data_IF_009833639391
#
_entry.id   IF_009833639391
#
_cell.length_a   1.000
_cell.length_b   1.000
_cell.length_c   1.000
_cell.angle_alpha   90.00
_cell.angle_beta   90.00
_cell.angle_gamma   90.00
#
_symmetry.space_group_name_H-M   'P 1'
#
loop_
_entity.id
_entity.type
_entity.pdbx_description
1 polymer ?
#
# COMPACT_ATOMS: atom_id res chain seq x y z
N UNK A 1 4.86 10.57 -12.25
CA UNK A 1 4.15 10.79 -10.82
C UNK A 1 3.21 9.91 -10.26
N UNK A 2 2.62 9.65 -9.19
CA UNK A 2 1.54 8.64 -8.56
C UNK A 2 0.27 8.93 -9.59
N UNK A 3 0.26 10.30 -9.60
CA UNK A 3 -1.34 11.13 -10.62
C UNK A 3 -1.01 10.66 -11.48
N UNK A 4 0.25 10.71 -12.81
CA UNK A 4 0.71 10.24 -13.52
C UNK A 4 0.28 8.44 -14.43
N UNK A 5 0.56 7.77 -13.18
CA UNK A 5 0.21 6.35 -12.98
C UNK A 5 -1.27 6.14 -13.00
N UNK A 6 -1.59 6.59 -11.91
CA UNK A 6 -3.18 6.62 -11.80
C UNK A 6 -4.03 7.00 -13.03
N UNK A 7 -3.58 7.83 -13.55
CA UNK A 7 -4.27 8.41 -14.80
C UNK A 7 -4.19 7.41 -15.91
N UNK A 8 -3.28 6.79 -16.31
CA UNK A 8 -2.91 5.42 -17.13
C UNK A 8 -3.70 4.45 -16.87
N UNK A 9 -3.58 4.42 -15.40
CA UNK A 9 -4.41 2.79 -15.04
C UNK A 9 -5.91 3.21 -15.20
N UNK A 10 -6.43 4.39 -15.00
CA UNK A 10 -7.65 4.41 -14.92
C UNK A 10 -8.53 4.68 -16.25
N UNK A 11 -7.56 5.05 -17.54
CA UNK A 11 -7.85 5.20 -18.66
C UNK A 11 -7.40 3.35 -19.08
N UNK A 12 -6.88 2.80 -18.74
CA UNK A 12 -6.87 1.04 -18.82
C UNK A 12 -7.85 0.27 -18.91
N UNK A 13 -8.58 0.75 -17.84
CA UNK A 13 -9.68 0.20 -16.93
C UNK A 13 -10.78 0.41 -17.46
N UNK A 14 -10.90 1.76 -18.07
CA UNK A 14 -11.95 2.26 -18.24
C UNK A 14 -12.19 1.54 -19.97
N UNK A 15 -11.06 1.47 -20.61
CA UNK A 15 -11.49 1.12 -21.49
C UNK A 15 -11.56 -0.41 -22.18
N UNK A 16 -11.68 -1.18 -20.87
CA UNK A 16 -11.63 -2.35 -20.71
C UNK A 16 -12.49 -2.88 -20.45
N UNK A 17 -14.35 -3.15 -21.16
CA UNK A 17 -15.14 -3.08 -20.74
C UNK A 17 -15.72 -4.67 -20.51
N UNK A 18 -14.77 -5.57 -20.19
CA UNK A 18 -14.85 -6.52 -19.84
C UNK A 18 -14.44 -6.69 -18.19
N UNK A 19 -13.76 -5.45 -17.22
CA UNK A 19 -13.66 -5.41 -16.21
C UNK A 19 -14.58 -5.32 -14.83
N UNK A 20 -14.46 -6.20 -13.98
CA UNK A 20 -15.25 -6.30 -13.19
C UNK A 20 -15.41 -5.23 -11.92
N UNK A 21 -15.47 -4.04 -11.74
CA UNK A 21 -15.42 -3.52 -10.80
C UNK A 21 -15.20 -3.93 -9.36
N UNK A 22 -16.05 -4.90 -8.87
CA UNK A 22 -15.99 -5.19 -7.51
C UNK A 22 -15.71 -6.33 -7.72
N UNK A 23 -14.98 -7.15 -8.52
CA UNK A 23 -14.47 -8.07 -9.22
C UNK A 23 -12.61 -8.36 -8.49
N UNK A 24 -12.45 -9.80 -8.28
CA UNK A 24 -10.87 -10.18 -7.88
C UNK A 24 -9.67 -9.02 -8.28
N UNK A 25 -9.91 -8.89 -9.29
CA UNK A 25 -8.57 -8.17 -9.59
C UNK A 25 -8.54 -6.52 -9.37
N UNK A 26 -9.84 -5.99 -8.88
CA UNK A 26 -10.07 -4.82 -8.36
C UNK A 26 -9.73 -4.55 -7.24
N UNK A 27 -9.33 -3.10 -6.86
CA UNK A 27 -9.02 -2.20 -5.89
C UNK A 27 -9.45 -1.68 -5.36
N UNK A 28 -10.86 -1.45 -5.70
CA UNK A 28 -12.05 -1.16 -5.33
C UNK A 28 -12.56 -2.18 -4.09
N UNK A 29 -12.67 -1.84 -2.84
CA UNK A 29 -13.55 -2.50 -1.67
C UNK A 29 -15.00 -2.79 -1.94
N UNK A 30 -14.96 -4.10 -1.66
CA UNK A 30 -16.38 -4.94 -1.87
C UNK A 30 -16.59 -6.07 -0.68
N UNK A 31 -18.27 -5.87 -0.79
CA UNK A 31 -18.05 -6.47 0.37
C UNK A 31 -17.55 -8.08 1.19
N UNK A 32 -16.97 -8.62 0.39
CA UNK A 32 -15.85 -9.66 0.41
C UNK A 32 -14.79 -9.21 1.60
N UNK A 33 -14.62 -7.96 1.05
CA UNK A 33 -13.19 -7.38 2.37
C UNK A 33 -13.77 -7.21 3.67
N UNK A 34 -14.85 -6.64 3.46
CA UNK A 34 -15.67 -6.75 4.81
C UNK A 34 -15.67 -8.25 5.88
N UNK A 35 -16.22 -9.26 4.83
CA UNK A 35 -16.39 -10.56 5.34
C UNK A 35 -15.17 -10.96 5.64
N UNK A 36 -14.01 -11.18 4.98
CA UNK A 36 -12.46 -11.33 4.81
C UNK A 36 -11.83 -10.99 6.55
N UNK A 37 -12.31 -9.41 6.67
CA UNK A 37 -11.73 -9.15 7.74
C UNK A 37 -12.64 -9.13 9.03
N UNK A 38 -13.93 -9.81 9.13
CA UNK A 38 -14.79 -10.18 10.62
C UNK A 38 -13.88 -11.43 10.40
N UNK A 39 -14.23 -12.57 9.65
CA UNK A 39 -13.28 -13.98 9.61
C UNK A 39 -11.91 -14.04 10.06
N UNK A 40 -11.21 -12.69 9.44
CA UNK A 40 -9.93 -12.84 10.36
C UNK A 40 -9.90 -12.70 11.91
N UNK A 41 -10.25 -11.77 12.19
CA UNK A 41 -10.46 -11.11 13.59
C UNK A 41 -11.22 -12.77 14.36
N UNK A 42 -12.28 -13.12 13.74
CA UNK A 42 -12.85 -14.30 14.56
C UNK A 42 -11.53 -15.39 14.33
N UNK A 43 -11.26 -15.95 13.62
CA UNK A 43 -10.07 -16.56 13.54
C UNK A 43 -8.69 -16.12 14.49
N UNK A 44 -8.26 -14.80 14.51
CA UNK A 44 -7.73 -14.62 15.47
C UNK A 44 -8.31 -14.79 17.12
N UNK A 45 -9.31 -14.58 17.80
CA UNK A 45 -10.06 -15.05 18.38
C UNK A 45 -10.15 -16.35 18.73
N UNK A 46 -10.11 -17.20 17.83
CA UNK A 46 -10.04 -19.15 17.79
C UNK A 46 -11.58 -19.19 17.38
N UNK A 47 -12.41 -18.92 16.70
CA UNK A 47 -14.18 -18.56 16.68
C UNK A 47 -14.05 -18.43 15.25
N UNK A 48 -13.26 -18.86 14.49
CA UNK A 48 -13.47 -19.45 13.45
C UNK A 48 -12.11 -20.11 12.57
N UNK A 49 -12.46 -20.42 11.13
CA UNK A 49 -11.10 -20.65 10.47
C UNK A 49 -10.89 -19.34 9.37
N UNK A 50 -9.48 -19.69 9.41
CA UNK A 50 -8.74 -18.57 8.76
C UNK A 50 -9.81 -18.30 7.86
N UNK A 51 -9.36 -16.79 7.03
CA UNK A 51 -9.88 -16.68 5.84
C UNK A 51 -9.31 -17.09 4.54
N UNK A 52 -10.16 -17.65 3.42
CA UNK A 52 -9.73 -17.69 2.02
C UNK A 52 -9.59 -16.33 1.50
N UNK A 53 -8.40 -15.70 1.60
CA UNK A 53 -8.20 -14.35 0.73
C UNK A 53 -7.38 -14.40 -0.63
N UNK A 54 -8.48 -13.01 -1.00
CA UNK A 54 -8.45 -13.02 -2.40
C UNK A 54 -6.96 -12.28 -3.18
N UNK A 55 -7.00 -12.25 -4.44
CA UNK A 55 -5.69 -11.19 -5.24
C UNK A 55 -5.06 -10.35 -4.60
N UNK A 56 -6.25 -9.33 -3.85
CA UNK A 56 -5.93 -8.35 -3.18
C UNK A 56 -6.93 -8.53 -1.75
N UNK A 57 -5.76 -8.18 -0.76
CA UNK A 57 -6.39 -8.42 0.68
C UNK A 57 -7.27 -7.10 0.98
N UNK A 58 -8.39 -7.47 2.21
CA UNK A 58 -9.17 -5.89 2.21
C UNK A 58 -7.71 -4.91 2.78
N UNK A 59 -6.73 -5.43 3.55
CA UNK A 59 -5.44 -4.48 4.14
C UNK A 59 -4.80 -3.40 2.62
N UNK A 60 -4.27 -4.63 1.69
CA UNK A 60 -3.53 -4.01 0.84
C UNK A 60 -4.78 -2.67 0.17
N UNK A 61 -6.16 -2.89 -0.16
CA UNK A 61 -6.73 -2.22 -0.84
C UNK A 61 -6.69 -0.75 -0.17
N UNK A 62 -7.05 -0.82 1.89
CA UNK A 62 -6.54 0.04 2.53
C UNK A 62 -5.70 0.95 1.92
N UNK A 63 -4.51 0.03 2.50
CA UNK A 63 -2.78 1.12 1.80
C UNK A 63 -2.80 1.47 0.77
N UNK A 64 -3.59 1.19 -0.03
CA UNK A 64 -3.60 1.44 -1.33
C UNK A 64 -4.01 2.52 -1.57
N UNK A 65 -5.62 2.39 -1.16
CA UNK A 65 -6.27 3.89 -0.82
C UNK A 65 -5.64 5.25 -0.21
N UNK A 66 -5.53 4.82 0.96
CA UNK A 66 -4.49 6.10 2.04
C UNK A 66 -3.62 6.12 1.23
N UNK A 67 -2.74 6.00 0.29
CA UNK A 67 -1.44 6.66 -0.17
C UNK A 67 -2.34 7.84 -1.10
N UNK A 68 -3.06 7.60 -1.40
CA UNK A 68 -3.37 8.55 -2.92
C UNK A 68 -4.43 9.48 -1.96
N UNK A 69 -5.48 9.23 -0.82
CA UNK A 69 -6.35 9.87 -0.10
C UNK A 69 -4.80 11.07 0.52
N UNK A 70 -4.18 10.57 1.38
CA UNK A 70 -2.65 11.11 2.24
C UNK A 70 -2.28 12.16 0.78
N UNK A 71 -1.72 11.56 0.05
CA UNK A 71 -0.87 12.58 -1.50
C UNK A 71 -1.82 13.68 -2.16
N UNK A 72 -2.97 13.39 -1.82
CA UNK A 72 -4.13 14.68 -1.80
C UNK A 72 -3.72 15.29 -0.80
N UNK A 73 -4.17 14.87 -0.37
CA UNK A 73 -4.67 16.17 1.19
C UNK A 73 -3.30 16.72 1.53
N UNK A 74 -2.25 16.54 1.65
CA UNK A 74 -0.97 16.70 1.87
C UNK A 74 -0.48 17.48 0.75
N UNK A 75 -0.77 17.06 -0.27
CA UNK A 75 -0.42 17.96 -2.01
C UNK A 75 -0.79 19.36 -2.21
N UNK A 76 -2.54 18.86 -1.87
CA UNK A 76 -2.71 20.18 -2.18
C UNK A 76 -2.70 21.34 -1.00
N UNK A 77 -3.00 21.07 0.30
CA UNK A 77 -2.49 21.51 1.56
C UNK A 77 -0.99 22.21 1.32
N UNK A 78 -0.35 21.37 1.04
CA UNK A 78 1.57 21.66 0.37
C UNK A 78 1.60 22.84 -0.22
N UNK A 79 0.34 22.64 -1.37
CA UNK A 79 0.48 23.72 -2.24
C UNK A 79 -0.19 25.19 -1.95
N UNK A 80 -1.31 25.11 -1.35
CA UNK A 80 -2.08 26.19 -0.13
C UNK A 80 -0.57 26.79 0.52
N UNK A 81 0.14 26.06 1.25
CA UNK A 81 1.09 26.68 2.02
C UNK A 81 1.86 27.34 1.40
N UNK A 82 2.45 26.64 0.39
CA UNK A 82 3.79 27.12 0.09
C UNK A 82 3.46 28.15 -1.03
N UNK A 83 2.37 28.48 -1.75
CA UNK A 83 2.06 29.70 -2.90
C UNK A 83 1.23 30.50 -1.73
N UNK A 84 1.19 30.40 -0.19
CA UNK A 84 0.79 31.35 0.42
C UNK A 84 0.55 33.49 0.26
N UNK A 85 1.85 33.57 -0.41
CA UNK A 85 1.73 35.13 -1.03
C UNK A 85 0.96 35.25 -2.12
N UNK A 86 0.45 34.16 -2.99
CA UNK A 86 -0.56 34.64 -4.03
C UNK A 86 -1.48 34.10 -4.07
N UNK A 87 -1.86 33.68 -3.02
CA UNK A 87 -3.27 32.95 -2.65
C UNK A 87 -3.94 33.73 -1.71
N UNK A 88 -3.20 34.41 -0.85
CA UNK A 88 -3.42 35.21 0.05
C UNK A 88 -4.80 36.52 -0.54
N UNK A 89 -4.39 36.45 -1.79
CA UNK A 89 -5.28 37.52 -2.35
C UNK A 89 -6.42 36.76 -3.37
N UNK A 90 -7.55 35.56 -3.13
CA UNK A 90 -7.99 34.87 -3.40
C UNK A 90 -8.70 34.42 -2.28
N UNK A 91 -7.96 33.87 -0.82
CA UNK A 91 -8.31 32.62 -0.18
C UNK A 91 -8.21 33.72 1.09
N UNK A 92 -9.62 32.98 2.09
CA UNK A 92 -9.70 33.81 3.47
C UNK A 92 -8.74 33.42 4.52
N UNK A 93 -8.10 33.90 5.25
CA UNK A 93 -7.08 33.35 6.18
C UNK A 93 -7.30 32.59 7.02
N UNK A 94 -8.51 31.88 7.27
CA UNK A 94 -8.81 30.30 7.75
C UNK A 94 -8.61 29.41 7.23
N UNK A 95 -8.19 29.32 5.89
CA UNK A 95 -7.89 28.42 4.89
C UNK A 95 -6.45 27.94 4.64
N UNK A 96 -5.65 28.81 5.28
CA UNK A 96 -4.29 28.39 5.43
C UNK A 96 -3.98 27.83 7.09
N UNK A 97 -4.94 28.54 8.21
CA UNK A 97 -4.78 28.03 9.45
C UNK A 97 -5.50 26.13 9.22
N UNK A 98 -6.31 25.98 8.43
CA UNK A 98 -7.05 24.58 7.79
C UNK A 98 -5.88 23.75 7.15
N UNK A 99 -5.05 24.42 6.29
CA UNK A 99 -4.21 23.69 5.52
C UNK A 99 -2.96 23.48 6.48
N UNK A 100 -2.38 24.21 7.18
CA UNK A 100 -1.68 23.87 7.72
C UNK A 100 -1.77 22.77 8.96
N UNK A 101 -3.48 22.47 9.59
CA UNK A 101 -3.56 21.32 10.36
C UNK A 101 -3.59 20.33 9.30
N UNK A 102 -4.57 20.16 8.41
CA UNK A 102 -4.62 19.25 7.12
C UNK A 102 -2.96 18.21 6.73
N UNK A 103 -2.42 19.57 6.59
CA UNK A 103 -0.80 19.10 5.95
C UNK A 103 0.12 18.51 7.55
N UNK A 104 -0.29 18.54 8.49
CA UNK A 104 0.81 18.04 9.66
C UNK A 104 -0.42 17.22 9.81
N UNK A 105 -1.36 16.60 10.49
CA UNK A 105 -1.99 16.07 10.56
C UNK A 105 -1.71 14.47 9.50
N UNK A 106 -2.04 14.81 8.56
CA UNK A 106 -1.66 14.26 7.37
C UNK A 106 -0.54 13.49 7.05
N UNK A 107 0.52 14.50 6.77
CA UNK A 107 2.15 14.47 7.35
C UNK A 107 2.57 12.62 8.56
N UNK A 108 1.91 13.82 9.67
CA UNK A 108 2.07 12.22 10.64
C UNK A 108 1.00 11.01 10.47
N UNK A 109 -0.11 11.09 10.20
CA UNK A 109 -0.86 10.11 9.77
C UNK A 109 -0.34 8.89 8.50
N UNK A 110 0.09 9.70 7.35
CA UNK A 110 1.10 9.25 6.80
C UNK A 110 2.47 8.10 7.00
N UNK A 111 3.26 8.85 7.97
CA UNK A 111 4.09 8.48 8.53
C UNK A 111 4.07 7.15 9.18
N UNK A 112 3.38 7.36 10.74
CA UNK A 112 2.49 6.65 11.21
C UNK A 112 1.76 4.66 10.10
N UNK A 113 1.18 5.13 9.11
CA UNK A 113 0.49 4.42 8.14
C UNK A 113 2.52 3.61 7.25
N UNK A 114 3.45 4.54 6.65
CA UNK A 114 4.19 3.62 6.49
C UNK A 114 4.95 2.71 7.16
N UNK A 115 5.01 2.91 8.53
CA UNK A 115 5.83 2.68 9.55
C UNK A 115 5.06 1.01 9.97
N UNK A 116 3.97 1.49 10.28
CA UNK A 116 3.02 0.52 11.22
C UNK A 116 2.27 -0.52 10.26
N UNK A 117 2.12 -0.26 9.55
CA UNK A 117 0.91 -0.40 8.48
C UNK A 117 2.01 -1.63 7.08
N UNK A 118 2.86 -0.09 6.68
CA UNK A 118 3.27 -1.20 5.17
C UNK A 118 4.69 -1.94 6.06
N UNK A 119 5.64 -0.96 6.48
CA UNK A 119 6.76 -1.91 7.14
C UNK A 119 6.18 -3.19 7.40
N UNK A 120 5.56 -3.52 8.60
CA UNK A 120 5.30 -4.12 9.11
C UNK A 120 4.83 -5.62 7.90
N UNK A 121 3.76 -5.05 7.35
CA UNK A 121 3.15 -5.85 6.33
C UNK A 121 4.55 -7.07 5.21
N UNK A 122 5.23 -5.82 4.70
CA UNK A 122 6.40 -6.07 4.08
C UNK A 122 7.90 -7.11 4.55
N UNK A 123 7.96 -6.31 5.85
CA UNK A 123 9.30 -6.91 6.45
C UNK A 123 9.25 -7.65 7.23
N UNK A 124 8.26 -7.47 8.47
CA UNK A 124 8.31 -7.94 9.81
C UNK A 124 6.88 -9.27 9.91
N UNK A 125 6.39 -9.46 8.83
CA UNK A 125 4.79 -10.63 8.83
C UNK A 125 6.27 -12.16 8.74
N UNK A 126 6.26 -13.23 9.76
CA UNK A 126 7.07 -14.69 9.46
C UNK A 126 7.17 -14.96 8.25
N UNK A 127 6.09 -14.44 7.67
CA UNK A 127 6.62 -15.15 6.33
C UNK A 127 7.33 -14.52 4.75
N UNK A 128 7.37 -13.29 5.74
CA UNK A 128 8.17 -12.43 4.48
C UNK A 128 9.52 -12.09 5.36
N UNK A 129 9.99 -12.09 6.74
CA UNK A 129 11.09 -11.98 7.08
C UNK A 129 12.16 -12.84 6.47
N UNK A 130 13.36 -11.75 6.29
CA UNK A 130 13.41 -10.37 6.60
C UNK A 130 12.87 -9.50 6.11
N UNK A 131 12.41 -9.45 4.49
CA UNK A 131 12.38 -8.76 3.82
C UNK A 131 11.82 -9.54 2.61
N UNK A 132 10.47 -8.90 2.13
CA UNK A 132 9.31 -9.23 0.52
C UNK A 132 10.43 -8.92 -0.55
N UNK A 133 11.04 -9.46 -1.46
CA UNK A 133 11.42 -9.24 -3.10
C UNK A 133 10.76 -9.20 -4.18
N UNK A 134 9.54 -9.55 -3.86
CA UNK A 134 8.31 -9.65 -4.93
C UNK A 134 8.68 -8.55 -5.85
N UNK A 135 8.32 -7.12 -5.09
CA UNK A 135 8.09 -5.83 -5.72
C UNK A 135 9.44 -5.81 -6.93
N UNK A 136 10.44 -6.43 -6.62
CA UNK A 136 12.24 -5.97 -7.23
C UNK A 136 12.06 -7.23 -8.50
N UNK A 137 11.51 -8.68 -8.15
CA UNK A 137 11.63 -9.81 -9.14
C UNK A 137 10.15 -10.25 -9.65
N UNK A 138 8.73 -9.53 -9.58
CA UNK A 138 8.08 -9.41 -9.98
C UNK A 138 7.54 -10.86 -10.05
N UNK A 139 7.81 -11.93 -9.14
CA UNK A 139 7.89 -13.23 -9.35
C UNK A 139 7.59 -13.75 -7.63
N UNK A 140 6.88 -14.43 -7.76
CA UNK A 140 6.52 -15.08 -6.10
C UNK A 140 6.11 -16.83 -5.94
N UNK A 141 7.25 -17.15 -4.93
CA UNK A 141 7.43 -18.42 -4.75
C UNK A 141 5.66 -18.94 -4.97
N UNK A 142 5.53 -20.43 -5.69
CA UNK A 142 4.38 -20.76 -5.76
C UNK A 142 3.67 -21.35 -5.11
N UNK A 143 4.42 -22.07 -3.52
CA UNK A 143 3.81 -22.51 -2.58
C UNK A 143 3.08 -21.48 -1.54
N UNK A 144 4.28 -20.44 -0.97
CA UNK A 144 3.74 -18.85 -0.68
C UNK A 144 2.97 -18.24 -1.29
N UNK A 145 2.70 -18.35 -2.65
CA UNK A 145 1.35 -17.68 -3.05
C UNK A 145 0.22 -18.65 -2.89
N UNK A 146 0.25 -19.60 -3.44
CA UNK A 146 -1.13 -20.86 -2.68
C UNK A 146 -1.54 -20.22 -1.34
N UNK A 147 -0.88 -20.11 -0.33
CA UNK A 147 -1.15 -19.77 0.90
C UNK A 147 -1.87 -18.59 1.27
N UNK A 148 -1.14 -17.26 1.32
CA UNK A 148 -1.29 -16.35 0.94
C UNK A 148 -2.43 -15.83 -0.02
N UNK A 149 -2.60 -16.44 -1.42
CA UNK A 149 -3.70 -16.12 -2.13
C UNK A 149 -4.64 -17.44 -2.86
N UNK A 150 -4.88 -18.34 -1.69
CA UNK A 150 -5.63 -19.16 -2.16
C UNK A 150 -7.26 -19.05 -3.30
N UNK A 151 -7.64 -17.97 -3.44
CA UNK A 151 -8.62 -18.00 -3.68
C UNK A 151 -8.28 -17.18 -5.54
N UNK A 152 -7.04 -16.41 -5.60
CA UNK A 152 -6.55 -16.57 -6.91
C UNK A 152 -6.02 -17.65 -7.48
N UNK A 153 -4.90 -18.73 -7.05
CA UNK A 153 -4.35 -19.71 -7.12
C UNK A 153 -5.37 -21.09 -8.03
N UNK A 154 -6.94 -20.74 -7.23
CA UNK A 154 -7.67 -21.54 -7.12
C UNK A 154 -8.28 -21.40 -8.50
N UNK A 155 -8.59 -20.02 -8.77
CA UNK A 155 -9.39 -19.80 -10.40
C UNK A 155 -7.96 -19.52 -11.56
N UNK A 156 -6.82 -19.60 -10.96
CA UNK A 156 -5.40 -19.73 -12.20
C UNK A 156 -5.41 -21.26 -12.66
N UNK A 157 -5.69 -21.84 -11.93
CA UNK A 157 -5.74 -23.42 -11.87
C UNK A 157 -7.31 -24.05 -12.66
N UNK A 158 -8.53 -23.70 -12.34
CA UNK A 158 -9.04 -24.07 -12.84
C UNK A 158 -9.44 -23.40 -14.56
N UNK A 159 -9.00 -22.08 -14.51
CA UNK A 159 -9.21 -21.17 -16.17
C UNK A 159 -8.03 -22.22 -16.95
N UNK A 160 -6.92 -22.77 -16.55
CA UNK A 160 -5.78 -23.26 -16.95
C UNK A 160 -4.92 -22.38 -17.26
N UNK A 161 -4.71 -21.34 -16.72
CA UNK A 161 -3.40 -19.84 -17.11
C UNK A 161 -2.42 -20.22 -16.13
N UNK A 162 -2.65 -20.88 -14.94
CA UNK A 162 -1.67 -20.90 -14.18
C UNK A 162 -0.29 -21.33 -14.86
N UNK A 163 -0.32 -22.46 -15.55
CA UNK A 163 1.34 -22.62 -16.17
C UNK A 163 1.98 -21.55 -17.23
N UNK A 164 0.88 -20.56 -17.35
CA UNK A 164 1.12 -19.05 -18.51
C UNK A 164 1.68 -18.23 -17.54
N UNK A 165 1.81 -18.40 -16.37
CA UNK A 165 2.42 -17.61 -15.50
C UNK A 165 3.45 -17.95 -14.38
N UNK A 166 3.83 -19.51 -14.42
CA UNK A 166 4.90 -19.75 -14.16
C UNK A 166 5.91 -19.43 -14.35
N UNK A 167 7.16 -18.97 -13.93
CA UNK A 167 8.42 -18.22 -14.44
C UNK A 167 9.77 -19.03 -13.64
N UNK A 168 11.07 -19.04 -14.24
CA UNK A 168 12.05 -19.53 -13.10
C UNK A 168 12.34 -18.93 -12.44
N UNK A 169 12.63 -19.02 -11.07
CA UNK A 169 13.11 -18.30 -9.84
C UNK A 169 14.08 -17.46 -10.56
N UNK A 170 14.36 -16.06 -9.51
CA UNK A 170 15.56 -15.61 -9.80
C UNK A 170 16.83 -15.83 -9.82
N UNK A 171 17.68 -15.84 -10.61
CA UNK A 171 19.34 -15.85 -10.41
C UNK A 171 19.35 -15.81 -9.08
N UNK A 172 20.50 -16.52 -8.68
CA UNK A 172 21.39 -15.63 -7.28
C UNK A 172 21.54 -14.62 -7.25
N UNK A 173 21.93 -13.80 -8.36
CA UNK A 173 22.71 -12.48 -8.54
C UNK A 173 21.72 -11.35 -8.24
N UNK A 174 20.40 -12.07 -8.84
CA UNK A 174 19.50 -10.68 -8.80
C UNK A 174 18.54 -10.69 -7.57
N UNK A 175 18.82 -12.11 -6.91
CA UNK A 175 18.02 -12.62 -5.81
C UNK A 175 19.06 -11.53 -4.02
N UNK A 176 20.40 -11.70 -4.70
CA UNK A 176 21.26 -11.01 -4.00
C UNK A 176 21.28 -8.91 -4.12
N UNK A 177 21.12 -8.88 -5.53
CA UNK A 177 20.33 -7.03 -5.82
C UNK A 177 19.42 -6.96 -4.72
N UNK A 178 18.19 -7.29 -5.16
CA UNK A 178 16.95 -7.16 -4.45
C UNK A 178 17.23 -7.12 -3.11
N UNK A 179 17.63 -7.75 -2.08
CA UNK A 179 18.59 -7.52 -0.61
C UNK A 179 18.95 -6.74 -0.58
N UNK A 180 19.87 -6.18 -1.45
CA UNK A 180 20.61 -4.81 -1.03
C UNK A 180 19.77 -3.88 -1.59
N UNK A 181 18.91 -3.50 -2.23
CA UNK A 181 17.81 -2.34 -2.49
C UNK A 181 17.04 -2.40 -1.30
N UNK A 182 16.25 -3.77 -1.19
CA UNK A 182 15.27 -3.47 -0.47
C UNK A 182 15.87 -3.20 1.23
N UNK A 183 16.95 -3.66 1.38
CA UNK A 183 17.87 -3.40 2.78
C UNK A 183 17.90 -1.84 3.23
N UNK A 184 18.82 -1.33 1.70
CA UNK A 184 19.16 0.13 1.91
C UNK A 184 17.60 0.70 1.72
N UNK A 185 16.58 0.63 1.10
CA UNK A 185 15.91 1.21 1.56
C UNK A 185 14.86 1.48 2.71
N UNK A 186 14.87 0.26 3.09
CA UNK A 186 14.42 0.09 4.79
C UNK A 186 15.40 0.51 6.02
N UNK A 187 17.17 0.58 5.47
CA UNK A 187 17.71 1.41 6.32
C UNK A 187 17.38 2.78 6.16
N UNK A 188 17.16 3.38 4.94
CA UNK A 188 16.86 5.26 4.65
C UNK A 188 15.27 4.73 5.15
N UNK A 189 14.57 4.63 5.04
CA UNK A 189 13.29 4.85 5.55
C UNK A 189 12.98 4.64 7.36
N UNK A 190 13.90 3.65 8.16
CA UNK A 190 14.47 3.67 9.15
C UNK A 190 15.13 4.97 10.02
N UNK A 191 15.96 5.52 8.95
CA UNK A 191 16.72 6.42 9.35
C UNK A 191 15.58 7.98 9.33
N UNK A 192 15.18 8.00 8.35
CA UNK A 192 13.74 9.39 8.15
C UNK A 192 12.81 8.96 9.18
N UNK A 193 12.41 7.92 9.92
CA UNK A 193 11.28 7.60 11.01
C UNK A 193 12.21 8.54 12.32
N UNK A 194 13.82 8.19 12.57
CA UNK A 194 14.54 8.57 13.58
C UNK A 194 14.32 10.36 13.27
N UNK A 195 14.64 10.45 12.62
CA UNK A 195 14.58 11.97 12.30
C UNK A 195 13.18 12.57 12.97
N UNK A 196 12.23 12.06 11.81
CA UNK A 196 11.04 12.50 12.15
C UNK A 196 10.50 12.66 13.83
N UNK A 197 10.83 11.35 14.26
CA UNK A 197 10.68 11.36 15.79
C UNK A 197 11.55 12.10 16.61
N UNK A 198 12.92 12.14 16.26
CA UNK A 198 13.65 13.19 17.22
C UNK A 198 12.64 15.09 17.00
N UNK A 199 12.29 15.36 15.47
CA UNK A 199 11.79 16.56 15.09
C UNK A 199 10.46 16.68 15.98
N UNK A 200 9.78 15.69 16.33
CA UNK A 200 8.73 15.80 16.91
C UNK A 200 9.13 15.72 18.53
N UNK A 201 10.19 15.06 19.38
CA UNK A 201 9.92 14.97 20.57
C UNK A 201 10.61 16.72 20.75
N UNK A 202 11.64 17.16 19.93
CA UNK A 202 12.04 18.46 20.16
C UNK A 202 10.83 19.84 19.92
N UNK A 203 10.06 19.40 18.85
CA UNK A 203 9.17 20.60 18.39
C UNK A 203 8.15 21.08 18.74
N UNK A 204 7.27 19.44 18.54
CA UNK A 204 5.99 18.78 19.02
C UNK A 204 5.27 18.51 17.69
N UNK A 205 4.05 18.22 17.61
CA UNK A 205 3.11 17.76 16.44
C UNK A 205 3.04 19.51 15.54
N UNK A 206 2.76 20.25 15.92
CA UNK A 206 3.26 22.02 15.84
C UNK A 206 3.96 23.21 16.19
#
# INVERSE_FOLDING_TARGET
SVFGHGIVVLNRVLKNKAFKWFGPDSLLPRWKDWDDMKDMFRWFFGKGKQPQLDRWTYWEKFDYWAVYWGALVIGLSGIVLWASPFLLKFLPGWSFNVATIAHGVEAFLAVATLFVVHFFNNHFRPEKFPLDTVMFSGSWDLEEFKHERPLEYARLKESGELEKHLVKPPTKRANIIFHIMGFTLLATGITLLVMVVIGFIKHGLV
#
